data_IF_132495979210
#
_entry.id   IF_132495979210
#
_cell.length_a   1.000
_cell.length_b   1.000
_cell.length_c   1.000
_cell.angle_alpha   90.00
_cell.angle_beta   90.00
_cell.angle_gamma   90.00
#
_symmetry.space_group_name_H-M   'P 1'
#
loop_
_entity.id
_entity.type
_entity.pdbx_description
1 polymer ?
#
# COMPACT_ATOMS: atom_id res chain seq x y z
N UNK A 1 9.28 14.55 -27.75
CA UNK A 1 9.54 13.62 -26.49
C UNK A 1 8.67 12.73 -25.93
N UNK A 2 8.26 11.51 -26.33
CA UNK A 2 7.39 11.07 -25.62
C UNK A 2 7.48 10.86 -24.47
N UNK A 3 6.57 11.30 -23.39
CA UNK A 3 6.48 10.63 -21.91
C UNK A 3 6.27 9.61 -21.55
N UNK A 4 7.72 8.96 -21.10
CA UNK A 4 6.98 7.21 -20.35
C UNK A 4 5.97 7.21 -19.65
N UNK A 5 5.97 8.14 -18.23
CA UNK A 5 4.63 8.07 -17.99
C UNK A 5 3.94 9.78 -17.42
N UNK A 6 2.77 8.99 -17.70
CA UNK A 6 2.13 10.13 -17.02
C UNK A 6 2.15 11.23 -16.03
N UNK A 7 2.02 10.22 -14.56
CA UNK A 7 2.28 10.66 -13.47
C UNK A 7 3.34 9.31 -12.37
N UNK A 8 4.05 10.38 -12.21
CA UNK A 8 5.12 9.51 -10.74
C UNK A 8 4.75 10.26 -9.85
N UNK A 9 4.49 9.16 -8.80
CA UNK A 9 4.63 9.73 -7.26
C UNK A 9 5.94 9.11 -6.66
N UNK A 10 5.77 9.86 -5.32
CA UNK A 10 7.51 9.32 -4.44
C UNK A 10 6.83 9.70 -2.81
N UNK A 11 7.12 8.76 -1.99
CA UNK A 11 6.53 8.99 -0.80
C UNK A 11 6.44 7.74 -0.37
N UNK A 12 5.32 7.63 0.93
CA UNK A 12 5.24 6.40 1.58
C UNK A 12 4.55 4.88 1.16
N UNK A 13 4.74 3.91 1.37
CA UNK A 13 4.51 3.03 0.95
C UNK A 13 4.34 1.82 2.03
N UNK A 14 2.96 1.42 2.70
CA UNK A 14 3.39 0.59 4.05
C UNK A 14 2.16 -0.62 3.76
N UNK A 15 2.03 -1.45 4.41
CA UNK A 15 0.68 -2.27 4.92
C UNK A 15 -0.59 -1.37 5.98
N UNK A 16 -1.09 -1.45 5.66
CA UNK A 16 -2.22 -1.21 6.57
C UNK A 16 -3.53 -2.99 6.81
N UNK A 17 -3.10 -2.41 8.28
CA UNK A 17 -3.94 -4.10 8.78
C UNK A 17 -5.33 -3.44 9.42
N UNK A 18 -6.55 -4.37 8.30
CA UNK A 18 -7.48 -3.71 8.92
C UNK A 18 -8.57 -5.35 9.87
N UNK A 19 -9.40 -4.66 10.66
CA UNK A 19 -10.07 -6.15 11.45
C UNK A 19 -11.07 -6.69 10.34
N UNK A 20 -10.87 -7.60 10.03
CA UNK A 20 -11.88 -8.78 9.32
C UNK A 20 -12.26 -9.71 10.06
N UNK A 21 -12.63 -9.66 11.50
CA UNK A 21 -13.51 -10.67 12.16
C UNK A 21 -13.18 -11.66 13.00
N UNK A 22 -13.16 -12.53 13.59
CA UNK A 22 -12.62 -13.56 14.45
C UNK A 22 -12.98 -14.98 13.75
N UNK A 23 -11.74 -15.56 14.36
CA UNK A 23 -11.50 -16.77 13.40
C UNK A 23 -12.07 -17.99 14.52
N UNK A 24 -12.50 -19.43 13.39
CA UNK A 24 -12.98 -20.08 14.41
C UNK A 24 -12.12 -20.61 15.85
N UNK A 25 -11.17 -20.38 16.16
CA UNK A 25 -10.46 -20.47 17.39
C UNK A 25 -10.26 -19.29 18.28
N UNK A 26 -11.02 -18.33 17.86
CA UNK A 26 -11.37 -16.75 18.43
C UNK A 26 -10.44 -15.87 18.50
N UNK A 27 -9.56 -16.18 17.81
CA UNK A 27 -8.22 -15.03 17.34
C UNK A 27 -8.54 -13.87 16.25
N UNK A 28 -8.34 -13.01 16.28
CA UNK A 28 -8.71 -11.55 16.01
C UNK A 28 -8.17 -11.96 14.04
N UNK A 29 -8.95 -11.68 12.95
CA UNK A 29 -8.43 -11.18 11.78
C UNK A 29 -8.34 -10.00 11.32
N UNK A 30 -7.09 -9.77 10.76
CA UNK A 30 -6.71 -8.82 9.83
C UNK A 30 -6.57 -9.03 7.81
N UNK A 31 -6.71 -8.37 7.48
CA UNK A 31 -6.60 -8.09 6.44
C UNK A 31 -5.50 -7.09 6.35
N UNK A 32 -4.46 -7.97 5.07
CA UNK A 32 -3.31 -6.83 4.54
C UNK A 32 -3.61 -5.80 3.60
N UNK A 33 -3.62 -4.90 3.41
CA UNK A 33 -3.88 -3.85 2.30
C UNK A 33 -2.73 -3.13 2.26
N UNK A 34 -2.32 -2.67 0.73
CA UNK A 34 -1.17 -1.92 0.58
C UNK A 34 -2.47 -0.07 0.66
N UNK A 35 -1.01 0.73 1.45
CA UNK A 35 -1.42 1.24 2.12
C UNK A 35 -0.51 2.69 1.40
N UNK A 36 -0.97 3.83 1.94
CA UNK A 36 -0.21 4.87 1.59
C UNK A 36 -0.91 5.89 0.48
N UNK A 37 -1.27 7.20 1.02
CA UNK A 37 -2.33 8.28 -0.31
C UNK A 37 -0.99 8.30 -1.57
N UNK A 38 -0.03 8.02 -1.46
CA UNK A 38 0.32 8.25 -3.50
C UNK A 38 -0.02 6.83 -4.16
N UNK A 39 -0.49 5.80 -3.55
CA UNK A 39 -0.55 4.46 -4.00
C UNK A 39 -1.88 5.03 -4.69
N UNK A 40 -2.63 4.77 -3.50
CA UNK A 40 -4.12 5.49 -3.44
C UNK A 40 -4.29 6.56 -4.92
N UNK A 41 -3.76 7.24 -4.86
CA UNK A 41 -3.72 8.03 -6.27
C UNK A 41 -3.49 7.41 -7.42
N UNK A 42 -2.39 6.94 -7.01
CA UNK A 42 -1.79 6.41 -8.94
C UNK A 42 -2.52 5.05 -8.84
N UNK A 43 -3.29 4.36 -8.07
CA UNK A 43 -4.44 3.55 -8.30
C UNK A 43 -5.75 3.83 -9.13
N UNK A 44 -5.82 4.67 -8.46
CA UNK A 44 -7.47 5.86 -9.04
C UNK A 44 -6.87 6.57 -10.53
N UNK A 45 -5.73 6.91 -10.75
CA UNK A 45 -4.92 7.48 -12.10
C UNK A 45 -5.21 6.14 -12.92
N UNK A 46 -4.08 4.92 -13.12
CA UNK A 46 -3.90 3.64 -13.58
C UNK A 46 -5.38 3.51 -14.09
N UNK A 47 -6.35 3.54 -13.26
CA UNK A 47 -7.83 3.04 -14.07
C UNK A 47 -8.70 4.02 -14.96
N UNK A 48 -8.03 5.20 -15.11
CA UNK A 48 -8.33 6.25 -15.72
C UNK A 48 -7.36 6.34 -17.22
N UNK A 49 -6.68 5.19 -17.01
CA UNK A 49 -5.77 5.16 -18.36
C UNK A 49 -4.65 5.89 -17.74
N UNK A 50 -4.30 6.03 -17.44
CA UNK A 50 -2.60 7.35 -17.44
C UNK A 50 -1.65 6.37 -16.86
N UNK A 51 -0.76 6.39 -17.73
CA UNK A 51 0.21 5.58 -17.01
C UNK A 51 1.49 6.11 -15.97
N UNK A 52 1.55 5.19 -14.80
CA UNK A 52 1.82 5.47 -13.92
C UNK A 52 3.11 5.36 -12.85
N UNK A 53 4.06 5.61 -12.34
CA UNK A 53 4.74 4.65 -11.87
C UNK A 53 5.45 5.00 -10.09
N UNK A 54 5.56 4.24 -9.38
CA UNK A 54 5.67 4.88 -7.84
C UNK A 54 7.28 4.82 -7.77
N UNK A 55 7.74 5.76 -6.82
CA UNK A 55 9.45 5.65 -6.24
C UNK A 55 9.24 5.46 -5.04
N UNK A 56 9.71 4.39 -4.30
CA UNK A 56 9.50 4.55 -3.02
C UNK A 56 10.62 3.66 -2.45
N UNK A 57 10.49 3.05 -0.91
CA UNK A 57 11.25 1.75 -0.32
C UNK A 57 10.62 1.02 0.48
N UNK A 58 10.65 0.00 0.45
CA UNK A 58 9.95 -1.05 1.74
C UNK A 58 11.08 -1.96 2.05
N UNK A 59 10.76 -2.89 3.10
CA UNK A 59 12.19 -3.33 3.58
C UNK A 59 11.82 -5.04 2.64
N UNK A 60 13.09 -5.09 2.67
CA UNK A 60 13.29 -6.62 2.33
C UNK A 60 12.46 -7.66 2.73
N UNK A 61 11.65 -8.07 2.77
CA UNK A 61 10.49 -8.72 3.96
C UNK A 61 9.36 -9.40 2.73
N UNK A 62 8.56 -10.51 3.46
CA UNK A 62 7.21 -10.63 3.07
C UNK A 62 6.43 -9.55 2.69
N UNK A 63 6.34 -8.75 3.55
CA UNK A 63 5.35 -7.42 3.58
C UNK A 63 5.60 -6.58 2.06
N UNK A 64 6.88 -6.26 1.97
CA UNK A 64 7.79 -4.92 0.60
C UNK A 64 7.26 -5.88 -0.40
N UNK A 65 7.41 -7.26 -0.03
CA UNK A 65 7.84 -8.27 -1.50
C UNK A 65 6.18 -7.68 -2.09
N UNK A 66 4.72 -8.17 -1.14
CA UNK A 66 3.66 -8.02 -1.38
C UNK A 66 3.37 -7.00 -1.59
N UNK A 67 3.76 -5.94 -1.29
CA UNK A 67 3.75 -4.55 -1.94
C UNK A 67 3.83 -3.95 -3.25
N UNK A 68 5.22 -4.61 -3.53
CA UNK A 68 5.41 -4.28 -4.78
C UNK A 68 4.42 -4.81 -5.73
N UNK A 69 4.57 -6.22 -5.48
CA UNK A 69 3.42 -7.18 -6.05
C UNK A 69 1.60 -6.05 -6.01
N UNK A 70 1.36 -5.92 -5.47
CA UNK A 70 0.26 -5.00 -5.15
C UNK A 70 0.29 -3.82 -6.27
N UNK A 71 0.90 -3.28 -6.11
CA UNK A 71 1.67 -2.12 -6.92
C UNK A 71 1.58 -2.56 -8.09
N UNK A 72 2.07 -3.57 -8.47
CA UNK A 72 2.39 -4.04 -9.69
C UNK A 72 0.78 -4.47 -10.24
N UNK A 73 0.31 -5.38 -9.47
CA UNK A 73 -1.16 -5.49 -10.17
C UNK A 73 -2.46 -4.26 -10.16
N UNK A 74 -1.95 -3.40 -9.87
CA UNK A 74 -2.46 -1.70 -9.97
C UNK A 74 -2.11 -1.23 -11.35
N UNK A 75 -1.12 -1.60 -12.44
CA UNK A 75 -0.60 -1.10 -13.39
C UNK A 75 0.22 0.03 -13.39
N UNK A 76 0.92 -0.25 -12.02
CA UNK A 76 1.60 0.74 -12.10
C UNK A 76 3.43 0.19 -11.84
N UNK A 77 3.77 1.27 -12.79
CA UNK A 77 5.46 1.19 -12.56
C UNK A 77 6.34 0.80 -11.10
N UNK A 78 6.51 0.05 -10.87
CA UNK A 78 7.42 -0.64 -9.46
C UNK A 78 9.15 -0.71 -9.79
N UNK A 79 9.51 -0.25 -10.73
CA UNK A 79 10.55 -0.19 -11.04
C UNK A 79 11.48 0.95 -9.70
N UNK A 80 10.97 1.88 -9.49
CA UNK A 80 11.44 3.20 -8.66
C UNK A 80 11.37 2.33 -6.91
N UNK A 81 10.97 1.19 -6.78
CA UNK A 81 10.59 0.69 -5.81
C UNK A 81 12.00 0.17 -5.17
N UNK A 82 12.74 0.36 -4.15
CA UNK A 82 13.26 -0.41 -3.26
C UNK A 82 13.53 -1.19 -2.28
N UNK A 83 13.96 -2.24 -2.06
CA UNK A 83 14.08 -3.43 -1.47
C UNK A 83 14.91 -2.89 -0.28
N UNK A 84 14.92 -2.66 0.77
CA UNK A 84 15.84 -2.49 1.71
C UNK A 84 16.26 -3.41 2.68
N UNK A 85 17.49 -4.09 2.34
CA UNK A 85 18.07 -5.00 3.61
C UNK A 85 17.91 -4.52 5.45
N UNK A 86 18.07 -3.75 5.68
CA UNK A 86 18.44 -3.03 6.51
C UNK A 86 16.95 -1.86 7.60
N UNK A 87 15.80 -1.81 6.40
CA UNK A 87 14.51 -1.28 7.45
C UNK A 87 13.32 -2.48 6.86
N UNK A 88 12.96 -2.60 7.90
CA UNK A 88 11.30 -3.06 7.67
C UNK A 88 9.90 -2.45 7.13
N UNK A 89 9.08 -3.17 6.56
CA UNK A 89 8.25 -2.44 6.36
C UNK A 89 7.42 -2.15 6.86
N UNK A 90 6.87 -0.55 6.91
CA UNK A 90 6.06 -0.20 8.17
C UNK A 90 4.76 -0.67 8.03
N UNK A 91 4.38 -1.27 8.87
CA UNK A 91 3.30 -1.56 9.50
C UNK A 91 1.83 -0.65 10.07
N UNK A 92 0.79 -0.56 9.51
CA UNK A 92 -0.25 0.46 10.31
C UNK A 92 -1.14 -0.53 10.45
N UNK A 93 -2.12 -0.34 11.49
CA UNK A 93 -3.00 -0.98 11.80
C UNK A 93 -4.26 0.21 11.89
N UNK A 94 -5.54 0.08 11.32
CA UNK A 94 -6.40 1.10 10.98
C UNK A 94 -7.75 0.31 11.64
N UNK A 95 -8.06 1.27 12.66
CA UNK A 95 -9.63 0.66 12.98
C UNK A 95 -10.16 0.96 12.70
N UNK A 96 -10.73 0.98 11.63
CA UNK A 96 -11.99 1.61 10.71
C UNK A 96 -13.46 1.46 11.22
N UNK A 97 -13.32 0.35 12.00
CA UNK A 97 -14.82 -0.26 12.61
C UNK A 97 -15.17 0.67 13.62
N UNK A 98 -14.17 1.93 14.23
CA UNK A 98 -14.71 2.25 15.33
C UNK A 98 -15.64 3.10 15.17
N UNK A 99 -16.44 3.74 15.55
CA UNK A 99 -17.24 4.80 15.54
C UNK A 99 -16.48 6.09 15.33
N UNK A 100 -17.18 7.16 14.93
CA UNK A 100 -16.82 8.29 14.84
C UNK A 100 -16.60 8.78 15.64
N UNK A 101 -17.45 8.71 17.16
CA UNK A 101 -17.45 9.25 18.22
C UNK A 101 -16.32 8.28 19.39
N UNK A 102 -16.04 7.32 18.86
CA UNK A 102 -14.76 6.86 19.94
C UNK A 102 -13.80 7.30 19.15
N UNK A 103 -13.15 7.54 18.00
CA UNK A 103 -11.94 8.46 17.49
C UNK A 103 -12.36 9.65 17.70
N UNK A 104 -12.74 10.46 18.31
CA UNK A 104 -13.29 11.72 18.76
C UNK A 104 -12.80 11.77 19.95
N UNK A 105 -13.09 10.88 20.80
CA UNK A 105 -12.78 10.88 21.93
C UNK A 105 -10.90 10.80 22.56
#
# INVERSE_FOLDING_TARGET
MEKEYDIVAMGELLIDFTPAGVSETGMCLYERNPGGAPVNMLTAAAKAGLRTAFIGKVGNDMHGKFLIEAVENQNINSDGIILDDNVFTTLAVSYTHLRAHETAA
#
